data_IF_262864412064
#
_entry.id   IF_262864412064
#
_cell.length_a   1.000
_cell.length_b   1.000
_cell.length_c   1.000
_cell.angle_alpha   90.00
_cell.angle_beta   90.00
_cell.angle_gamma   90.00
#
_symmetry.space_group_name_H-M   'P 1'
#
loop_
_entity.id
_entity.type
_entity.pdbx_description
1 polymer ?
#
# COMPACT_ATOMS: atom_id res chain seq x y z
N UNK A 1 -8.29 -9.19 -77.46
CA UNK A 1 -7.46 -8.58 -76.49
C UNK A 1 -7.64 -8.95 -75.05
N UNK A 2 -6.21 -9.41 -74.79
CA UNK A 2 -6.35 -10.18 -73.28
C UNK A 2 -5.85 -8.94 -72.55
N UNK A 3 -6.21 -8.65 -71.11
CA UNK A 3 -5.91 -7.97 -70.23
C UNK A 3 -4.65 -7.92 -69.94
N UNK A 4 -3.79 -7.33 -69.54
CA UNK A 4 -2.26 -7.39 -68.78
C UNK A 4 -2.44 -7.49 -67.34
N UNK A 5 -1.62 -8.86 -66.60
CA UNK A 5 -1.67 -8.74 -65.43
C UNK A 5 -0.66 -7.72 -64.68
N UNK A 6 -1.31 -7.22 -63.57
CA UNK A 6 -1.11 -6.35 -62.48
C UNK A 6 0.53 -6.65 -61.91
N UNK A 7 1.71 -5.94 -61.34
CA UNK A 7 2.68 -6.39 -60.79
C UNK A 7 2.05 -6.01 -59.02
N UNK A 8 2.31 -7.91 -58.72
CA UNK A 8 2.53 -7.68 -57.24
C UNK A 8 4.41 -7.59 -56.89
N UNK A 9 4.03 -6.54 -56.03
CA UNK A 9 5.00 -6.33 -55.34
C UNK A 9 5.46 -4.99 -54.63
N UNK A 10 4.86 -4.82 -53.43
CA UNK A 10 5.37 -3.93 -52.33
C UNK A 10 4.81 -4.16 -50.89
N UNK A 11 4.72 -4.84 -50.52
CA UNK A 11 4.30 -4.87 -49.35
C UNK A 11 5.53 -6.01 -48.12
N UNK A 12 6.63 -5.46 -48.00
CA UNK A 12 7.65 -5.51 -47.19
C UNK A 12 8.54 -4.54 -46.36
N UNK A 13 8.04 -3.94 -45.38
CA UNK A 13 9.23 -3.23 -45.03
C UNK A 13 8.47 -2.26 -43.77
N UNK A 14 7.73 -2.83 -42.33
CA UNK A 14 7.39 -2.10 -41.57
C UNK A 14 7.11 -3.10 -40.12
N UNK A 15 7.07 -4.07 -40.29
CA UNK A 15 6.97 -5.12 -38.82
C UNK A 15 8.37 -5.66 -38.58
N UNK A 16 9.84 -5.37 -38.41
CA UNK A 16 10.94 -5.73 -38.20
C UNK A 16 11.49 -4.84 -37.38
N UNK A 17 10.75 -3.60 -36.94
CA UNK A 17 11.65 -2.37 -36.63
C UNK A 17 11.32 -2.28 -34.76
N UNK A 18 10.24 -2.86 -34.33
CA UNK A 18 9.26 -3.15 -33.04
C UNK A 18 9.56 -4.09 -31.82
N UNK A 19 9.81 -5.18 -32.64
CA UNK A 19 10.52 -6.37 -31.93
C UNK A 19 11.60 -6.31 -31.29
N UNK A 20 12.95 -5.60 -31.58
CA UNK A 20 14.27 -5.49 -31.32
C UNK A 20 14.72 -4.85 -29.66
N UNK A 21 13.84 -3.71 -29.52
CA UNK A 21 13.43 -3.19 -28.60
C UNK A 21 13.14 -3.56 -27.10
N UNK A 22 11.86 -4.01 -27.51
CA UNK A 22 11.25 -4.70 -26.36
C UNK A 22 12.00 -6.10 -25.50
N UNK A 23 12.85 -6.68 -26.71
CA UNK A 23 13.70 -7.76 -26.08
C UNK A 23 14.56 -7.41 -25.65
N UNK A 24 15.29 -6.36 -26.18
CA UNK A 24 16.35 -5.52 -25.07
C UNK A 24 15.94 -4.94 -23.72
N UNK A 25 14.80 -3.99 -24.14
CA UNK A 25 14.10 -4.07 -22.77
C UNK A 25 14.11 -4.99 -21.66
N UNK A 26 13.27 -5.79 -21.98
CA UNK A 26 12.81 -7.15 -21.08
C UNK A 26 14.42 -7.71 -20.74
N UNK A 27 15.25 -7.72 -21.50
CA UNK A 27 16.62 -8.49 -21.32
C UNK A 27 17.11 -7.72 -20.08
N UNK A 28 17.60 -6.22 -20.29
CA UNK A 28 17.71 -5.53 -19.32
C UNK A 28 16.94 -5.43 -18.13
N UNK A 29 15.78 -5.57 -17.47
CA UNK A 29 14.84 -5.82 -16.79
C UNK A 29 15.55 -6.83 -16.20
N UNK A 30 15.22 -8.07 -16.87
CA UNK A 30 15.58 -8.94 -16.04
C UNK A 30 17.35 -9.47 -15.47
N UNK A 31 18.14 -8.96 -16.44
CA UNK A 31 19.06 -8.55 -15.27
C UNK A 31 19.33 -7.80 -13.97
N UNK A 32 18.24 -6.76 -13.94
CA UNK A 32 18.56 -5.78 -12.94
C UNK A 32 17.02 -7.17 -11.52
N UNK A 33 16.21 -7.14 -11.99
CA UNK A 33 15.43 -8.00 -11.41
C UNK A 33 15.92 -9.35 -10.48
N UNK A 34 16.60 -10.13 -11.36
CA UNK A 34 16.79 -11.58 -10.90
C UNK A 34 17.70 -11.46 -9.52
N UNK A 35 18.81 -10.32 -9.41
CA UNK A 35 19.81 -10.86 -8.41
C UNK A 35 18.89 -9.84 -7.17
N UNK A 36 17.89 -8.82 -6.91
CA UNK A 36 17.46 -8.43 -6.20
C UNK A 36 16.18 -9.29 -5.79
N UNK A 37 15.90 -10.61 -6.21
CA UNK A 37 14.61 -11.48 -6.12
C UNK A 37 15.73 -12.83 -5.54
N UNK A 38 16.64 -13.23 -5.88
CA UNK A 38 17.54 -14.11 -5.45
C UNK A 38 18.26 -13.48 -4.11
N UNK A 39 18.51 -12.21 -3.87
CA UNK A 39 18.40 -11.68 -2.79
C UNK A 39 17.29 -11.92 -1.81
N UNK A 40 16.40 -11.54 -2.08
CA UNK A 40 14.97 -11.58 -1.31
C UNK A 40 14.38 -13.40 -0.70
N UNK A 41 15.09 -14.06 -2.19
CA UNK A 41 14.76 -15.42 -1.57
C UNK A 41 15.86 -15.69 -0.54
N UNK A 42 17.23 -15.92 -0.89
CA UNK A 42 18.05 -16.14 0.48
C UNK A 42 17.98 -15.65 1.70
N UNK A 43 17.25 -14.29 1.60
CA UNK A 43 16.86 -13.23 3.18
C UNK A 43 15.40 -14.44 3.55
N UNK A 44 14.30 -14.77 2.95
CA UNK A 44 13.52 -15.69 3.28
C UNK A 44 14.12 -16.92 4.53
N UNK A 45 14.98 -17.51 3.38
CA UNK A 45 15.34 -18.58 3.99
C UNK A 45 16.43 -18.51 5.01
N UNK A 46 16.91 -17.48 5.46
CA UNK A 46 17.62 -17.04 6.49
C UNK A 46 16.36 -16.23 7.15
N UNK A 47 15.36 -16.08 6.91
CA UNK A 47 14.35 -15.46 8.19
C UNK A 47 15.29 -13.93 8.18
N UNK A 48 15.77 -13.46 7.36
CA UNK A 48 16.43 -12.06 7.62
C UNK A 48 15.21 -11.15 6.90
N UNK A 49 14.81 -10.65 8.17
CA UNK A 49 13.56 -9.51 8.04
C UNK A 49 14.20 -8.20 7.44
N UNK A 50 15.20 -7.89 8.22
CA UNK A 50 16.31 -6.62 7.76
C UNK A 50 16.24 -6.32 5.90
N UNK A 51 16.95 -7.05 5.49
CA UNK A 51 17.43 -7.42 3.99
C UNK A 51 15.99 -8.17 3.25
N UNK A 52 14.84 -9.13 3.94
CA UNK A 52 13.56 -8.35 3.11
C UNK A 52 12.98 -7.36 3.00
N UNK A 53 13.25 -6.56 3.97
CA UNK A 53 12.77 -5.01 3.96
C UNK A 53 13.35 -4.39 3.01
N UNK A 54 14.52 -4.31 2.76
CA UNK A 54 15.57 -3.48 2.35
C UNK A 54 15.10 -3.79 0.46
N UNK A 55 15.05 -5.18 0.24
CA UNK A 55 14.84 -5.79 -0.80
C UNK A 55 13.14 -5.35 -1.66
N UNK A 56 12.32 -5.43 -0.51
CA UNK A 56 10.75 -4.91 -1.12
C UNK A 56 10.95 -3.51 -0.70
N UNK A 57 11.76 -2.48 -0.58
CA UNK A 57 11.68 -1.31 -1.04
C UNK A 57 12.66 -0.84 -2.06
N UNK A 58 13.88 -1.46 -2.50
CA UNK A 58 14.43 -1.75 -3.75
C UNK A 58 13.57 -1.98 -4.81
N UNK A 59 12.49 -3.05 -4.85
CA UNK A 59 11.72 -3.71 -5.66
C UNK A 59 10.33 -2.76 -5.55
N UNK A 60 10.08 -1.77 -4.57
CA UNK A 60 9.00 -0.88 -4.59
C UNK A 60 9.18 0.41 -5.94
N UNK A 61 10.56 0.86 -5.74
CA UNK A 61 11.11 2.38 -6.19
C UNK A 61 11.83 1.65 -7.70
N UNK A 62 11.44 0.47 -8.44
CA UNK A 62 11.81 0.28 -9.97
C UNK A 62 10.74 0.59 -10.71
N UNK A 63 10.87 1.32 -11.79
CA UNK A 63 10.42 1.11 -12.59
C UNK A 63 10.36 -0.23 -13.87
N UNK A 64 9.06 -0.74 -13.55
CA UNK A 64 8.91 -1.97 -14.14
C UNK A 64 7.91 -1.85 -15.53
N UNK A 65 8.17 -2.17 -16.41
CA UNK A 65 6.79 -2.39 -17.46
C UNK A 65 5.70 -3.00 -16.79
N UNK A 66 4.73 -2.53 -17.81
CA UNK A 66 3.58 -3.09 -17.49
C UNK A 66 3.06 -4.40 -17.44
N UNK A 67 4.28 -5.46 -18.44
CA UNK A 67 4.25 -6.87 -18.86
C UNK A 67 4.61 -7.51 -17.30
N UNK A 68 5.75 -6.92 -16.66
CA UNK A 68 6.49 -7.33 -16.21
C UNK A 68 5.45 -6.63 -14.20
N UNK A 69 5.32 -5.84 -14.29
CA UNK A 69 4.19 -5.17 -13.03
C UNK A 69 3.10 -6.53 -12.50
N UNK A 70 3.09 -7.43 -13.26
CA UNK A 70 2.20 -8.33 -12.27
C UNK A 70 3.18 -9.41 -12.03
N UNK A 71 4.13 -10.10 -12.75
CA UNK A 71 5.13 -10.86 -11.66
C UNK A 71 5.70 -10.28 -10.83
N UNK A 72 6.12 -9.14 -10.92
CA UNK A 72 6.98 -8.29 -9.73
C UNK A 72 5.75 -8.31 -8.69
N UNK A 73 4.42 -7.79 -8.73
CA UNK A 73 3.76 -7.88 -7.90
C UNK A 73 3.29 -9.13 -6.92
N UNK A 74 2.90 -10.06 -7.55
CA UNK A 74 3.36 -12.00 -7.45
C UNK A 74 4.60 -12.16 -6.61
N UNK A 75 5.89 -12.00 -6.95
CA UNK A 75 7.15 -11.76 -5.97
C UNK A 75 7.12 -10.96 -5.07
N UNK A 76 6.44 -10.02 -5.35
CA UNK A 76 6.69 -8.63 -3.50
C UNK A 76 5.31 -9.40 -2.53
N UNK A 77 4.56 -9.99 -2.79
CA UNK A 77 3.58 -10.73 -1.89
C UNK A 77 4.08 -11.97 -1.22
N UNK A 78 5.25 -13.17 -2.27
CA UNK A 78 5.95 -14.11 -1.98
C UNK A 78 6.94 -13.50 -0.60
N UNK A 79 7.55 -12.42 -0.99
CA UNK A 79 8.70 -12.14 -0.47
C UNK A 79 8.45 -11.09 0.88
N UNK A 80 6.90 -10.93 1.11
CA UNK A 80 6.34 -9.80 2.35
C UNK A 80 5.23 -10.54 2.99
N UNK A 81 5.83 -11.72 4.00
CA UNK A 81 5.09 -12.03 4.87
C UNK A 81 5.16 -11.07 5.73
N UNK A 82 3.38 -11.25 6.63
CA UNK A 82 3.40 -10.06 7.46
C UNK A 82 4.30 -9.60 8.87
N UNK A 83 4.98 -10.21 9.01
CA UNK A 83 6.11 -9.79 9.73
C UNK A 83 7.02 -9.11 9.20
N UNK A 84 7.37 -9.03 7.96
CA UNK A 84 8.41 -8.24 7.10
C UNK A 84 7.34 -6.58 6.70
N UNK A 85 6.03 -6.74 6.49
CA UNK A 85 5.04 -5.46 6.66
C UNK A 85 5.32 -5.05 7.74
N UNK A 86 5.33 -5.20 9.26
CA UNK A 86 5.01 -4.88 9.93
C UNK A 86 6.85 -4.12 10.68
N UNK A 87 7.45 -5.08 10.28
CA UNK A 87 9.26 -3.98 10.53
C UNK A 87 9.33 -3.27 9.36
N UNK A 88 8.83 -3.30 8.15
CA UNK A 88 8.60 -1.95 7.85
C UNK A 88 7.74 -1.08 7.97
N UNK A 89 6.68 -1.17 8.70
CA UNK A 89 5.96 -0.41 9.65
C UNK A 89 6.39 0.85 10.46
N UNK A 90 7.41 -0.45 11.22
CA UNK A 90 7.96 -0.04 12.32
C UNK A 90 9.18 0.96 11.72
N UNK A 91 9.54 0.82 10.40
CA UNK A 91 10.44 1.99 10.23
C UNK A 91 9.83 3.28 9.67
N UNK A 92 8.78 3.44 9.58
CA UNK A 92 7.83 4.67 9.47
C UNK A 92 8.27 5.98 10.21
N UNK A 93 8.77 5.52 11.84
CA UNK A 93 8.98 6.10 12.11
C UNK A 93 10.38 6.49 12.61
N UNK A 94 11.77 6.50 11.61
CA UNK A 94 12.29 6.13 11.96
C UNK A 94 13.37 7.77 11.15
N UNK A 95 14.32 8.23 11.29
CA UNK A 95 13.77 9.90 10.80
C UNK A 95 14.76 9.75 9.31
N UNK A 96 14.94 8.42 8.82
CA UNK A 96 15.69 8.35 7.62
C UNK A 96 14.62 7.93 6.91
N UNK A 97 13.99 8.90 5.69
CA UNK A 97 13.30 7.79 4.59
C UNK A 97 11.87 7.82 5.04
N UNK A 98 10.93 8.45 5.36
CA UNK A 98 9.75 7.78 5.80
C UNK A 98 9.01 8.19 4.78
N UNK A 99 8.93 8.84 3.58
CA UNK A 99 8.34 8.52 2.72
C UNK A 99 8.28 7.77 1.21
N UNK A 100 9.52 7.38 1.86
CA UNK A 100 9.96 5.92 0.80
C UNK A 100 9.31 4.75 1.41
N UNK A 101 9.40 4.54 2.28
CA UNK A 101 8.69 3.40 3.44
C UNK A 101 7.09 3.48 3.64
N UNK A 102 6.56 4.79 3.19
CA UNK A 102 5.54 4.90 3.14
C UNK A 102 4.66 4.32 1.86
N UNK A 103 5.28 4.87 0.67
CA UNK A 103 4.80 4.71 -0.74
C UNK A 103 5.50 3.05 -0.98
N UNK A 104 6.50 2.32 -0.31
CA UNK A 104 6.55 1.24 -0.64
C UNK A 104 5.51 0.28 -0.11
N UNK A 105 5.35 0.77 1.06
CA UNK A 105 3.46 0.27 2.16
C UNK A 105 2.36 0.12 0.94
N UNK A 106 2.18 1.44 0.66
CA UNK A 106 0.87 1.48 -0.52
C UNK A 106 1.11 0.49 -1.71
N UNK A 107 2.45 -0.18 -1.97
CA UNK A 107 2.10 -1.44 -3.14
C UNK A 107 1.78 -2.30 -2.60
N UNK A 108 1.79 -2.81 -1.06
CA UNK A 108 0.73 -4.00 -0.23
C UNK A 108 -0.51 -3.62 -0.41
N UNK A 109 -0.82 -2.92 -0.52
CA UNK A 109 -2.26 -2.50 0.16
C UNK A 109 -3.09 -2.72 1.52
N UNK A 110 -3.95 -3.47 1.49
CA UNK A 110 -4.58 -3.84 2.94
C UNK A 110 -3.96 -4.79 3.95
N UNK A 111 -2.67 -5.67 3.58
CA UNK A 111 -1.79 -5.99 3.81
C UNK A 111 -0.93 -5.12 4.65
N UNK A 112 -0.36 -4.38 4.27
CA UNK A 112 -0.01 -3.35 4.62
C UNK A 112 -0.50 -2.28 5.43
N UNK A 113 -1.63 -1.77 5.06
CA UNK A 113 -2.50 -0.97 6.31
C UNK A 113 -3.02 -2.38 7.77
N UNK A 114 -2.89 -3.48 7.25
CA UNK A 114 -3.43 -4.17 9.00
C UNK A 114 -1.49 -4.10 9.24
N UNK A 115 -0.42 -4.19 8.88
CA UNK A 115 0.58 -4.49 9.76
C UNK A 115 0.50 -3.19 10.45
N UNK A 116 0.71 -2.03 9.52
CA UNK A 116 0.40 -1.02 10.30
C UNK A 116 -0.69 -0.49 11.51
N UNK A 117 -1.73 -1.29 11.59
CA UNK A 117 -2.95 -1.43 12.66
C UNK A 117 -1.98 -2.24 13.66
N UNK A 118 -1.22 -2.94 13.52
CA UNK A 118 -0.71 -4.32 14.45
C UNK A 118 0.49 -3.33 14.79
N UNK A 119 1.74 -2.63 14.69
CA UNK A 119 2.30 -1.99 15.28
C UNK A 119 2.15 -1.00 16.29
N UNK A 120 0.78 -0.28 15.60
CA UNK A 120 0.32 0.78 16.39
C UNK A 120 -0.02 0.55 17.83
N UNK A 121 -0.68 -0.92 17.95
CA UNK A 121 -0.83 -1.43 19.50
C UNK A 121 0.31 -1.31 20.39
N UNK A 122 1.83 -1.30 19.84
CA UNK A 122 2.67 -1.13 20.53
C UNK A 122 3.63 0.24 20.36
N UNK A 123 3.36 1.27 20.01
CA UNK A 123 3.51 2.65 20.42
C UNK A 123 2.49 3.50 21.30
N UNK A 124 3.93 3.46 21.83
CA UNK A 124 3.62 4.08 23.08
C UNK A 124 4.11 5.65 23.03
N UNK A 125 4.67 6.34 22.14
CA UNK A 125 5.49 7.24 21.66
C UNK A 125 4.04 8.03 20.43
N UNK A 126 3.42 9.39 21.27
CA UNK A 126 2.44 10.15 20.00
C UNK A 126 3.03 10.42 19.01
N UNK A 127 4.53 11.08 18.76
CA UNK A 127 4.86 10.85 17.11
C UNK A 127 4.55 9.90 16.45
N UNK A 128 5.27 8.63 17.05
CA UNK A 128 4.85 7.42 16.42
C UNK A 128 3.48 7.71 16.09
N UNK A 129 2.81 7.36 16.67
CA UNK A 129 1.00 7.14 16.56
C UNK A 129 0.79 8.27 15.08
N UNK A 130 1.07 9.33 15.66
CA UNK A 130 0.76 9.99 14.14
C UNK A 130 1.08 10.33 12.99
N UNK A 131 2.62 9.44 12.82
CA UNK A 131 3.06 9.15 11.58
C UNK A 131 2.39 7.34 11.22
N UNK A 132 1.46 6.83 12.06
CA UNK A 132 1.17 5.68 11.57
C UNK A 132 -0.17 6.08 11.34
N UNK A 133 -0.82 6.84 11.84
CA UNK A 133 -2.63 7.80 11.41
C UNK A 133 -1.65 8.50 10.24
N UNK A 134 -1.06 8.97 9.87
CA UNK A 134 -0.65 9.94 8.30
C UNK A 134 -0.68 8.34 7.42
N UNK A 135 0.06 7.69 7.75
CA UNK A 135 0.50 6.87 6.44
C UNK A 135 -1.24 6.00 6.27
N UNK A 136 -2.11 5.18 7.46
CA UNK A 136 -3.39 4.88 7.07
C UNK A 136 -4.23 5.81 6.47
N UNK A 137 -4.07 7.25 6.87
CA UNK A 137 -5.10 7.99 6.16
C UNK A 137 -4.85 8.21 4.21
N UNK A 138 -3.45 8.39 4.04
CA UNK A 138 -2.72 8.14 2.52
C UNK A 138 -2.98 6.89 1.80
N UNK A 139 -3.28 5.75 1.99
CA UNK A 139 -3.16 4.26 1.98
C UNK A 139 -4.66 4.25 0.87
N UNK A 140 -4.65 4.00 -0.27
CA UNK A 140 -5.92 3.99 -0.90
C UNK A 140 -6.74 2.89 -0.63
N UNK A 141 -5.85 1.40 0.01
CA UNK A 141 -6.93 0.56 0.29
C UNK A 141 -6.84 0.18 1.28
N UNK A 142 -6.58 0.90 2.62
CA UNK A 142 -6.89 0.85 3.92
C UNK A 142 -8.35 1.07 4.38
N UNK A 143 -9.23 1.28 3.98
CA UNK A 143 -10.55 1.39 4.08
C UNK A 143 -11.24 0.38 4.49
N UNK A 144 -11.21 -1.03 4.43
CA UNK A 144 -11.38 -2.29 5.16
C UNK A 144 -10.92 -2.39 6.04
N UNK A 145 -9.63 -2.20 6.49
CA UNK A 145 -8.74 -2.23 7.80
C UNK A 145 -9.05 -1.36 8.83
N UNK A 146 -9.56 -0.47 8.62
CA UNK A 146 -9.61 0.80 9.11
C UNK A 146 -11.61 0.09 9.45
N UNK A 147 -12.25 0.00 9.40
CA UNK A 147 -13.39 -0.15 9.37
C UNK A 147 -13.22 -1.40 10.01
N UNK A 148 -12.52 -2.58 10.17
CA UNK A 148 -12.18 -3.82 10.60
C UNK A 148 -11.80 -3.09 12.57
N UNK A 149 -10.79 -2.40 12.34
CA UNK A 149 -10.37 -1.86 13.54
C UNK A 149 -10.81 -1.01 13.98
N UNK A 150 -11.86 -0.07 13.89
CA UNK A 150 -13.18 0.78 14.76
C UNK A 150 -13.80 -0.03 15.59
N UNK A 151 -14.10 -1.59 15.18
CA UNK A 151 -14.71 -2.34 16.06
C UNK A 151 -13.98 -3.15 17.12
N UNK A 152 -12.42 -2.74 16.87
CA UNK A 152 -11.71 -3.26 17.77
C UNK A 152 -11.76 -3.17 19.09
N UNK A 153 -10.78 -4.19 20.50
CA UNK A 153 -11.25 -3.99 21.65
C UNK A 153 -9.86 -3.10 22.46
N UNK A 154 -8.68 -2.63 21.63
CA UNK A 154 -7.59 -1.61 21.96
C UNK A 154 -8.24 -0.07 21.94
N UNK A 155 -8.78 0.40 23.04
CA UNK A 155 -9.29 1.80 23.50
C UNK A 155 -8.39 2.78 22.42
N UNK A 156 -6.93 2.71 22.35
CA UNK A 156 -6.08 3.22 21.62
C UNK A 156 -6.38 3.01 20.44
N UNK A 157 -5.64 2.11 19.82
CA UNK A 157 -5.88 1.76 18.27
C UNK A 157 -7.05 2.41 17.90
N UNK A 158 -8.44 2.07 18.33
CA UNK A 158 -9.50 2.65 18.17
C UNK A 158 -9.82 4.09 17.75
N UNK A 159 -8.92 4.40 18.62
CA UNK A 159 -9.51 6.02 18.83
C UNK A 159 -8.23 6.79 17.39
N UNK A 160 -7.30 5.92 17.29
CA UNK A 160 -6.32 6.49 16.34
C UNK A 160 -6.95 5.79 15.02
N UNK A 161 -7.22 5.10 14.51
CA UNK A 161 -8.08 4.27 13.80
C UNK A 161 -9.35 5.31 13.28
N UNK A 162 -9.85 6.34 13.86
CA UNK A 162 -11.39 7.30 13.89
C UNK A 162 -10.75 8.33 13.65
N UNK A 163 -9.34 8.76 13.67
CA UNK A 163 -8.51 9.95 13.15
C UNK A 163 -8.26 9.59 12.16
N UNK A 164 -7.70 8.37 12.00
CA UNK A 164 -7.29 8.24 10.21
C UNK A 164 -8.75 8.17 9.16
N UNK A 165 -9.70 7.81 9.93
CA UNK A 165 -11.45 7.73 9.19
C UNK A 165 -11.55 9.25 8.77
N UNK A 166 -11.32 10.07 9.73
CA UNK A 166 -11.97 11.25 9.86
C UNK A 166 -10.48 12.12 8.84
N UNK A 167 -9.40 11.95 8.88
CA UNK A 167 -8.98 12.60 7.82
C UNK A 167 -8.94 12.44 6.28
N UNK A 168 -8.99 10.81 6.56
CA UNK A 168 -9.41 10.35 5.06
C UNK A 168 -10.52 10.44 4.57
N UNK A 169 -11.75 11.46 4.92
CA UNK A 169 -13.26 11.49 4.96
C UNK A 169 -13.88 10.52 4.62
N UNK A 170 -13.79 9.56 5.36
CA UNK A 170 -14.17 8.14 5.25
C UNK A 170 -16.00 8.51 5.45
N UNK A 171 -16.80 8.23 4.25
CA UNK A 171 -18.04 8.67 4.97
C UNK A 171 -18.96 6.78 4.71
N UNK A 172 -18.16 5.92 4.58
CA UNK A 172 -18.53 4.65 5.27
C UNK A 172 -18.37 4.42 6.60
N UNK A 173 -17.60 5.00 7.13
CA UNK A 173 -17.50 4.96 9.13
C UNK A 173 -18.43 5.58 9.55
N UNK A 174 -18.75 6.52 8.70
CA UNK A 174 -19.91 7.32 9.76
C UNK A 174 -20.56 6.40 10.62
N UNK A 175 -21.50 5.39 10.10
CA UNK A 175 -22.36 4.38 11.32
C UNK A 175 -21.71 3.86 12.39
N UNK A 176 -20.03 3.33 12.17
CA UNK A 176 -19.59 2.63 13.49
C UNK A 176 -18.89 3.89 14.34
N UNK A 177 -18.88 4.83 13.58
CA UNK A 177 -18.17 6.21 14.63
C UNK A 177 -19.01 6.82 15.08
N UNK A 178 -20.41 6.37 14.89
CA UNK A 178 -21.68 7.42 15.58
C UNK A 178 -22.08 6.45 16.65
N UNK A 179 -21.92 4.91 16.29
CA UNK A 179 -21.68 4.18 17.78
C UNK A 179 -20.75 4.46 18.86
N UNK A 180 -19.89 4.52 18.16
CA UNK A 180 -18.67 4.97 19.32
C UNK A 180 -18.57 6.55 19.61
N UNK A 181 -19.56 7.58 19.78
CA UNK A 181 -20.11 8.54 20.62
C UNK A 181 -20.47 8.17 22.08
N UNK A 182 -21.03 6.67 21.98
CA UNK A 182 -21.27 5.91 23.14
C UNK A 182 -20.31 5.11 24.05
N UNK A 183 -19.29 4.72 23.06
CA UNK A 183 -18.06 4.13 24.31
C UNK A 183 -17.57 4.58 25.59
N UNK A 184 -17.51 3.65 26.42
CA UNK A 184 -17.39 3.59 27.70
C UNK A 184 -15.84 4.55 27.86
N UNK A 185 -14.26 3.85 26.99
CA UNK A 185 -13.75 5.06 27.29
C UNK A 185 -13.78 6.64 26.27
N UNK A 186 -13.48 7.45 27.14
CA UNK A 186 -13.65 8.80 27.22
C UNK A 186 -12.83 9.36 25.48
N UNK A 187 -11.47 8.50 25.26
CA UNK A 187 -10.53 8.97 24.37
C UNK A 187 -11.33 8.13 22.73
N UNK A 188 -11.97 6.99 23.05
CA UNK A 188 -12.82 6.83 21.76
C UNK A 188 -13.36 7.88 20.99
N UNK A 189 -14.58 8.52 22.55
CA UNK A 189 -15.77 9.19 22.01
C UNK A 189 -15.15 10.47 21.83
N UNK A 190 -14.21 10.88 22.04
CA UNK A 190 -13.58 12.25 21.48
C UNK A 190 -13.09 11.93 20.12
N UNK A 191 -12.19 10.94 19.94
CA UNK A 191 -11.44 10.60 18.33
C UNK A 191 -12.88 10.95 17.41
N UNK A 192 -13.66 10.06 17.60
CA UNK A 192 -15.51 9.52 17.34
C UNK A 192 -15.66 10.73 16.60
N UNK A 193 -15.70 11.71 17.69
CA UNK A 193 -16.60 13.25 17.44
C UNK A 193 -15.80 13.87 16.60
N UNK A 194 -14.11 13.94 16.71
CA UNK A 194 -13.87 14.82 16.11
C UNK A 194 -13.85 14.12 14.34
N UNK A 195 -13.95 12.82 14.25
CA UNK A 195 -13.59 12.32 13.16
C UNK A 195 -14.97 12.21 12.17
N UNK A 196 -16.00 12.69 13.18
CA UNK A 196 -17.34 12.87 12.24
C UNK A 196 -17.44 14.12 11.73
N UNK A 197 -17.09 15.47 12.66
CA UNK A 197 -16.47 16.92 12.39
C UNK A 197 -15.81 16.99 11.02
N UNK A 198 -14.66 16.02 11.22
CA UNK A 198 -14.16 16.27 9.57
C UNK A 198 -14.78 15.44 8.55
N UNK A 199 -15.68 14.44 8.45
CA UNK A 199 -16.43 13.95 7.67
C UNK A 199 -17.41 14.84 7.23
N UNK A 200 -17.98 15.67 7.96
CA UNK A 200 -18.99 16.84 7.60
C UNK A 200 -20.13 16.61 6.70
N UNK A 201 -20.37 14.89 6.74
CA UNK A 201 -21.56 14.69 5.75
C UNK A 201 -22.97 14.97 6.79
N UNK A 202 -23.82 15.17 5.69
CA UNK A 202 -25.80 15.26 6.44
C UNK A 202 -25.64 13.88 7.50
N UNK A 203 -25.18 12.89 7.35
CA UNK A 203 -25.37 11.60 8.09
C UNK A 203 -24.10 12.03 9.53
N UNK A 204 -23.22 12.48 9.62
CA UNK A 204 -22.50 12.74 10.48
C UNK A 204 -22.99 13.75 11.06
N UNK A 205 -23.18 14.62 10.61
CA UNK A 205 -24.06 15.96 11.55
C UNK A 205 -25.36 15.98 11.85
N UNK A 206 -25.84 14.86 11.78
CA UNK A 206 -26.95 14.08 12.27
C UNK A 206 -26.63 13.37 13.43
N UNK A 207 -25.64 12.35 13.48
CA UNK A 207 -24.72 11.56 15.04
C UNK A 207 -24.53 12.40 15.62
N UNK A 208 -24.18 13.92 15.35
CA UNK A 208 -23.24 14.89 16.48
C UNK A 208 -24.41 15.71 17.47
N UNK A 209 -25.55 15.81 16.19
CA UNK A 209 -27.02 16.34 17.14
C UNK A 209 -27.71 15.88 17.78
#
# INVERSE_FOLDING_TARGET
VAPRPMPTDEWGGSEMITLGTTDVERAGMSTRLDPILERGRAAVDANDEATLAEVLLELSTLDVSAADAVSVRAERRRLAPPRVLEAMARRLTEPMSPAVIAKALTTFGAEAADAIVEVMRDAHHRAARRTYIAALAEMPDAEGTILAALTGSDPQVVSDVAEAAGRRMMFTAVPTLARLLKHHEEVVRTAAWRALEQIDSPDARRALA
#
